data_IF_465485290218
#
_entry.id   IF_465485290218
#
_cell.length_a   1.000
_cell.length_b   1.000
_cell.length_c   1.000
_cell.angle_alpha   90.00
_cell.angle_beta   90.00
_cell.angle_gamma   90.00
#
_symmetry.space_group_name_H-M   'P 1'
#
loop_
_entity.id
_entity.type
_entity.pdbx_description
1 polymer ?
#
# COMPACT_ATOMS: atom_id res chain seq x y z
N UNK A 1 -0.73 -9.55 -1.98
CA UNK A 1 0.44 -10.40 -1.25
C UNK A 1 -0.07 -11.57 -0.98
N UNK A 2 0.79 -12.98 -1.25
CA UNK A 2 0.48 -13.84 -0.03
C UNK A 2 1.67 -14.29 0.69
N UNK A 3 1.95 -14.37 1.87
CA UNK A 3 2.82 -14.90 2.48
C UNK A 3 3.33 -16.44 2.29
N UNK A 4 4.71 -16.14 2.43
CA UNK A 4 5.14 -17.70 2.07
C UNK A 4 6.02 -18.09 3.37
N UNK A 5 6.46 -19.63 3.88
CA UNK A 5 6.93 -19.42 4.70
C UNK A 5 8.08 -18.44 5.03
N UNK A 6 8.37 -18.24 6.41
CA UNK A 6 9.26 -17.87 6.72
C UNK A 6 8.78 -16.12 7.05
N UNK A 7 7.58 -15.86 6.68
CA UNK A 7 7.68 -14.24 6.44
C UNK A 7 7.62 -13.45 5.16
N UNK A 8 8.43 -14.06 4.49
CA UNK A 8 8.90 -14.16 2.93
C UNK A 8 7.59 -13.62 1.86
N UNK A 9 7.51 -12.57 0.87
CA UNK A 9 6.85 -12.59 -0.23
C UNK A 9 7.73 -12.51 -1.60
N UNK A 10 7.51 -12.68 -2.68
CA UNK A 10 7.95 -12.71 -4.17
C UNK A 10 6.75 -11.16 -4.14
N UNK A 11 7.81 -10.22 -4.84
CA UNK A 11 7.45 -8.94 -5.09
C UNK A 11 7.85 -8.89 -6.66
N UNK A 12 6.97 -8.44 -7.22
CA UNK A 12 7.28 -8.57 -8.81
C UNK A 12 6.75 -7.11 -9.61
N UNK A 13 6.90 -6.08 -10.84
CA UNK A 13 5.95 -5.56 -10.69
C UNK A 13 5.08 -6.58 -12.63
N UNK A 14 3.80 -6.07 -12.17
CA UNK A 14 3.02 -6.95 -12.93
C UNK A 14 1.47 -6.57 -13.49
N UNK A 15 0.50 -6.49 -14.57
CA UNK A 15 -0.23 -6.15 -14.22
C UNK A 15 -1.56 -6.21 -12.98
N UNK A 16 -2.82 -5.73 -12.89
CA UNK A 16 -3.72 -5.47 -12.31
C UNK A 16 -4.27 -6.95 -12.47
N UNK A 17 -4.69 -7.58 -13.15
CA UNK A 17 -5.44 -8.47 -14.01
C UNK A 17 -4.12 -10.18 -14.00
N UNK A 18 -2.75 -9.58 -13.19
CA UNK A 18 -2.32 -10.45 -13.41
C UNK A 18 -2.46 -12.02 -12.60
N UNK A 19 -2.57 -13.09 -12.89
CA UNK A 19 -3.25 -14.31 -12.13
C UNK A 19 -1.93 -14.21 -10.60
N UNK A 20 -1.33 -13.81 -10.63
CA UNK A 20 -0.19 -13.85 -9.15
C UNK A 20 -0.95 -12.93 -8.23
N UNK A 21 -1.80 -11.74 -8.40
CA UNK A 21 -2.80 -11.59 -7.63
C UNK A 21 -3.86 -11.97 -7.22
N UNK A 22 -4.03 -11.58 -5.88
CA UNK A 22 -4.96 -11.95 -5.36
C UNK A 22 -6.09 -11.64 -6.21
N UNK A 23 -7.14 -12.35 -6.40
CA UNK A 23 -8.91 -12.20 -7.82
C UNK A 23 -9.67 -12.37 -6.83
N UNK A 24 -9.72 -12.22 -5.29
CA UNK A 24 -10.65 -11.83 -4.27
C UNK A 24 -10.24 -11.89 -2.59
N UNK A 25 -11.19 -11.30 -2.15
CA UNK A 25 -10.71 -11.28 -0.84
C UNK A 25 -9.57 -10.62 -0.31
N UNK A 26 -9.10 -9.37 -0.88
CA UNK A 26 -7.94 -8.74 -1.09
C UNK A 26 -8.28 -7.08 -0.39
N UNK A 27 -7.49 -6.69 0.21
CA UNK A 27 -7.40 -4.90 0.57
C UNK A 27 -6.60 -4.49 -0.76
N UNK A 28 -7.08 -3.57 -1.64
CA UNK A 28 -5.80 -3.20 -2.58
C UNK A 28 -5.96 -1.48 -2.28
N UNK A 29 -4.61 -1.33 -1.82
CA UNK A 29 -3.94 -0.09 -1.51
C UNK A 29 -3.41 0.92 -2.46
N UNK A 30 -4.20 1.83 -3.04
CA UNK A 30 -3.78 3.21 -3.88
C UNK A 30 -2.90 3.99 -3.75
N UNK A 31 -1.39 4.01 -4.30
CA UNK A 31 -0.56 4.60 -3.01
C UNK A 31 -0.28 6.58 -3.87
N UNK A 32 -0.68 6.30 -5.02
CA UNK A 32 -0.82 7.69 -5.57
C UNK A 32 -1.73 7.98 -6.23
N UNK A 33 -2.57 9.45 -6.56
CA UNK A 33 -3.44 9.71 -7.08
C UNK A 33 -3.42 9.39 -8.52
N UNK A 34 -2.50 8.93 -9.36
CA UNK A 34 -2.46 8.50 -10.50
C UNK A 34 -3.28 7.10 -10.45
N UNK A 35 -2.86 5.77 -9.86
CA UNK A 35 -3.17 4.92 -9.92
C UNK A 35 -4.85 4.67 -8.71
N UNK A 36 -5.03 5.80 -8.01
CA UNK A 36 -6.26 5.79 -7.63
C UNK A 36 -7.43 6.34 -9.17
N UNK A 37 -7.21 7.43 -9.80
CA UNK A 37 -8.07 7.76 -10.92
C UNK A 37 -7.83 6.49 -12.11
N UNK A 38 -6.90 5.93 -12.06
CA UNK A 38 -6.86 4.91 -13.59
C UNK A 38 -7.60 3.48 -12.91
N UNK A 39 -7.97 3.44 -11.45
CA UNK A 39 -8.27 2.12 -11.00
C UNK A 39 -9.98 2.51 -10.23
N UNK A 40 -10.76 2.96 -10.22
CA UNK A 40 -11.57 3.52 -9.77
C UNK A 40 -12.77 2.29 -9.33
N UNK A 41 -12.71 1.10 -9.66
CA UNK A 41 -12.99 -0.02 -9.36
C UNK A 41 -12.07 -1.22 -9.17
N UNK A 42 -12.17 -1.42 -8.32
CA UNK A 42 -11.33 -2.84 -8.08
C UNK A 42 -11.71 -4.14 -7.63
N UNK A 43 -12.07 -4.54 -8.73
CA UNK A 43 -12.72 -6.23 -8.52
C UNK A 43 -11.90 -7.41 -7.89
N UNK A 44 -12.87 -7.72 -6.97
CA UNK A 44 -12.44 -8.55 -6.29
C UNK A 44 -11.72 -7.92 -4.60
N UNK A 45 -11.86 -6.81 -4.63
CA UNK A 45 -10.86 -6.45 -3.48
C UNK A 45 -12.38 -5.87 -2.56
N UNK A 46 -11.86 -6.74 -1.00
CA UNK A 46 -13.36 -6.35 0.34
C UNK A 46 -12.61 -5.08 0.72
N UNK A 47 -11.56 -4.42 0.78
CA UNK A 47 -11.21 -3.00 0.88
C UNK A 47 -10.42 -2.16 -0.21
N UNK A 48 -10.93 -1.42 -1.04
CA UNK A 48 -10.35 -0.37 -1.42
C UNK A 48 -9.56 0.92 -1.13
N UNK A 49 -8.26 1.43 -0.62
CA UNK A 49 -7.92 2.59 0.18
C UNK A 49 -7.04 3.24 -0.69
N UNK A 50 -7.45 4.29 -1.12
CA UNK A 50 -6.71 5.39 -1.49
C UNK A 50 -6.03 6.11 -0.51
N UNK A 51 -4.96 6.80 -1.13
CA UNK A 51 -3.70 7.54 -0.69
C UNK A 51 -3.17 8.10 -1.48
N UNK A 52 -3.92 9.49 -1.26
CA UNK A 52 -3.72 9.76 -3.06
C UNK A 52 -2.33 10.82 -3.02
N UNK A 53 -1.25 10.25 -2.93
CA UNK A 53 0.24 11.35 -2.89
C UNK A 53 0.53 11.06 -4.25
N UNK A 54 1.10 12.38 -4.40
CA UNK A 54 1.75 12.83 -5.60
C UNK A 54 2.74 11.99 -5.87
N UNK A 55 2.76 11.06 -7.18
CA UNK A 55 3.83 10.35 -7.72
C UNK A 55 5.21 10.88 -7.88
N UNK A 56 6.30 10.94 -7.23
CA UNK A 56 7.82 11.31 -7.50
C UNK A 56 8.32 11.08 -8.78
N UNK A 57 7.42 9.87 -9.75
CA UNK A 57 7.55 9.87 -11.21
C UNK A 57 7.42 11.19 -12.01
N UNK A 58 6.96 12.29 -11.95
CA UNK A 58 6.73 14.05 -11.97
C UNK A 58 8.05 13.90 -11.96
N UNK A 59 9.11 14.04 -11.25
CA UNK A 59 10.56 14.40 -11.02
C UNK A 59 11.99 13.36 -11.80
N UNK A 60 11.08 12.62 -12.56
CA UNK A 60 12.18 11.78 -13.20
C UNK A 60 13.23 13.28 -14.41
N UNK A 61 14.45 12.51 -14.14
CA UNK A 61 15.31 13.19 -15.07
C UNK A 61 15.53 14.75 -14.18
N UNK A 62 14.83 15.27 -12.83
CA UNK A 62 15.09 16.16 -12.30
C UNK A 62 16.14 16.37 -11.69
N UNK A 63 17.13 17.14 -11.00
CA UNK A 63 18.07 16.95 -10.31
C UNK A 63 17.46 16.83 -8.92
N UNK A 64 16.81 16.89 -8.45
CA UNK A 64 15.86 16.30 -6.99
C UNK A 64 15.02 15.03 -7.20
N UNK A 65 14.95 14.34 -8.15
CA UNK A 65 14.28 12.99 -8.26
C UNK A 65 14.55 12.26 -7.10
N UNK A 66 15.62 11.53 -6.29
CA UNK A 66 16.23 11.00 -5.50
C UNK A 66 15.98 11.50 -4.29
N UNK A 67 15.42 12.59 -4.33
CA UNK A 67 15.07 13.51 -3.01
C UNK A 67 13.22 13.40 -3.00
N UNK A 68 12.56 13.48 -4.12
CA UNK A 68 11.34 13.46 -3.90
C UNK A 68 11.36 11.54 -3.87
N UNK A 69 11.87 10.94 -4.38
CA UNK A 69 11.60 9.51 -4.08
C UNK A 69 11.11 9.04 -2.50
N UNK A 70 12.71 9.72 -2.03
CA UNK A 70 12.60 9.39 -0.67
C UNK A 70 11.75 9.81 0.56
N UNK A 71 11.45 11.53 -0.01
CA UNK A 71 10.53 11.85 1.12
C UNK A 71 8.84 11.41 0.69
N UNK A 72 8.94 10.71 -0.07
CA UNK A 72 7.25 9.88 -1.15
C UNK A 72 7.68 8.56 -0.09
N UNK A 73 8.67 7.70 0.14
CA UNK A 73 8.84 6.39 0.79
C UNK A 73 8.90 6.71 2.23
N UNK A 74 9.28 8.28 3.07
CA UNK A 74 9.09 8.30 4.05
C UNK A 74 7.33 8.80 4.64
N UNK A 75 6.97 9.74 3.97
CA UNK A 75 5.64 9.58 3.53
C UNK A 75 5.11 8.49 4.13
N UNK A 76 5.07 7.62 3.69
CA UNK A 76 4.15 5.66 3.18
C UNK A 76 4.66 5.10 4.43
N UNK A 77 6.29 5.37 4.91
CA UNK A 77 6.69 4.93 5.71
C UNK A 77 5.80 4.94 7.45
N UNK A 78 5.45 6.35 7.53
CA UNK A 78 5.02 7.37 8.18
C UNK A 78 3.89 6.79 8.77
N UNK A 79 2.97 6.21 7.83
CA UNK A 79 1.34 6.10 7.34
C UNK A 79 1.34 4.69 7.84
N UNK A 80 2.17 3.86 7.63
CA UNK A 80 2.14 2.36 7.84
C UNK A 80 2.27 2.51 9.43
N UNK A 81 3.53 3.02 9.86
CA UNK A 81 4.12 3.36 11.14
C UNK A 81 2.47 3.65 11.76
N UNK A 82 2.25 4.24 11.92
CA UNK A 82 0.89 4.64 12.61
C UNK A 82 -0.21 4.12 12.78
N UNK A 83 -0.57 3.46 11.13
CA UNK A 83 -1.49 2.53 11.28
C UNK A 83 -1.61 0.92 12.42
N UNK A 84 0.02 1.13 12.17
CA UNK A 84 0.07 -0.61 12.72
C UNK A 84 0.21 -0.01 14.95
N UNK A 85 1.00 0.94 14.98
CA UNK A 85 0.59 1.83 16.66
C UNK A 85 -0.89 1.92 16.56
N UNK A 86 -1.88 2.38 15.89
CA UNK A 86 -3.34 2.25 16.23
C UNK A 86 -3.81 1.05 16.29
N UNK A 87 -3.73 -0.17 15.43
CA UNK A 87 -3.76 -1.28 15.44
C UNK A 87 -3.39 -2.34 16.32
N UNK A 88 -2.06 -1.93 17.43
CA UNK A 88 -1.45 -2.48 18.37
C UNK A 88 -2.50 -2.05 19.72
N UNK A 89 -2.63 -0.62 19.56
CA UNK A 89 -3.76 0.02 20.96
C UNK A 89 -5.21 -0.83 21.06
N UNK A 90 -5.59 -0.66 19.32
CA UNK A 90 -6.77 -1.56 19.24
C UNK A 90 -7.00 -3.07 20.27
N UNK A 91 -5.65 -3.29 19.60
CA UNK A 91 -5.97 -5.23 19.93
C UNK A 91 -5.84 -4.69 21.43
N UNK A 92 -4.74 -4.49 22.39
CA UNK A 92 -4.36 -4.33 23.75
C UNK A 92 -5.68 -4.32 24.58
N UNK A 93 -6.42 -3.26 23.99
CA UNK A 93 -7.73 -2.85 24.81
C UNK A 93 -8.85 -3.97 24.34
N UNK A 94 -9.09 -4.38 23.47
CA UNK A 94 -9.45 -5.70 23.11
C UNK A 94 -9.48 -7.02 23.55
N UNK A 95 -8.32 -6.97 24.31
CA UNK A 95 -7.39 -8.24 25.10
C UNK A 95 -8.39 -8.33 27.11
N UNK A 96 -8.75 -7.02 27.34
CA UNK A 96 -8.51 -6.83 28.56
C UNK A 96 -10.52 -6.89 29.22
N UNK A 97 -11.05 -7.54 27.82
CA UNK A 97 -12.47 -7.47 27.95
C UNK A 97 -13.19 -8.93 27.56
N UNK A 98 -12.51 -9.69 28.50
CA UNK A 98 -13.83 -11.20 29.06
C UNK A 98 -12.76 -12.03 30.55
#
# INVERSE_FOLDING_TARGET
MRWGKGLKTREFSKVYSDPHNPQRDCAAILVCSEADTACPKVTGAAARIPLPYLDPKLFDGAPFESAKYAERRDDIGRLMLSVFMQLRRHLEVGSGGK
#
